data_IF_141968659543
#
_entry.id   IF_141968659543
#
_cell.length_a   1.000
_cell.length_b   1.000
_cell.length_c   1.000
_cell.angle_alpha   90.00
_cell.angle_beta   90.00
_cell.angle_gamma   90.00
#
_symmetry.space_group_name_H-M   'P 1'
#
loop_
_entity.id
_entity.type
_entity.pdbx_description
1 polymer ?
#
# COMPACT_ATOMS: atom_id res chain seq x y z
N UNK A 1 12.36 -14.90 -20.28
CA UNK A 1 11.69 -14.54 -21.36
C UNK A 1 11.09 -15.89 -22.19
N UNK A 2 11.62 -16.47 -22.52
CA UNK A 2 11.19 -17.77 -23.59
C UNK A 2 10.59 -18.64 -22.83
N UNK A 3 10.70 -18.95 -21.28
CA UNK A 3 9.92 -19.52 -20.62
C UNK A 3 8.70 -19.20 -19.91
N UNK A 4 8.38 -18.61 -19.86
CA UNK A 4 6.79 -18.04 -19.24
C UNK A 4 6.24 -16.79 -20.43
N UNK A 5 5.02 -16.80 -20.87
CA UNK A 5 4.14 -15.71 -21.52
C UNK A 5 3.38 -14.76 -20.19
N UNK A 6 3.85 -15.34 -19.16
CA UNK A 6 3.69 -13.88 -17.99
C UNK A 6 5.09 -13.50 -17.53
N UNK A 7 5.18 -12.20 -17.36
CA UNK A 7 6.25 -11.46 -16.85
C UNK A 7 5.87 -10.79 -15.52
N UNK A 8 6.71 -10.66 -14.44
CA UNK A 8 6.92 -10.09 -13.36
C UNK A 8 7.86 -8.73 -13.98
N UNK A 9 7.65 -7.64 -14.02
CA UNK A 9 8.11 -6.74 -14.45
C UNK A 9 8.50 -5.61 -12.97
N UNK A 10 9.95 -5.31 -12.32
CA UNK A 10 10.11 -4.29 -11.45
C UNK A 10 10.50 -2.62 -12.03
N UNK A 11 10.85 -1.99 -11.13
CA UNK A 11 11.05 -0.98 -10.76
C UNK A 11 12.75 -1.00 -11.32
N UNK A 12 13.28 -2.13 -10.22
CA UNK A 12 14.78 -1.99 -9.55
C UNK A 12 15.25 -2.93 -10.06
N UNK A 13 16.67 -3.35 -9.94
CA UNK A 13 17.13 -4.49 -10.38
C UNK A 13 16.80 -5.45 -8.74
N UNK A 14 16.75 -4.72 -7.71
CA UNK A 14 16.92 -5.08 -6.60
C UNK A 14 15.44 -6.12 -6.26
N UNK A 15 14.39 -5.33 -6.58
CA UNK A 15 13.25 -5.81 -6.61
C UNK A 15 13.02 -7.32 -7.54
N UNK A 16 13.45 -7.06 -8.72
CA UNK A 16 13.57 -8.36 -9.86
C UNK A 16 14.33 -9.43 -9.24
N UNK A 17 15.71 -9.24 -8.66
CA UNK A 17 16.75 -10.08 -7.55
C UNK A 17 15.57 -10.69 -6.39
N UNK A 18 14.96 -10.16 -5.61
CA UNK A 18 13.74 -10.43 -4.65
C UNK A 18 13.20 -11.62 -5.40
N UNK A 19 11.97 -11.43 -6.19
CA UNK A 19 11.39 -12.61 -6.79
C UNK A 19 12.28 -13.68 -7.14
N UNK A 20 13.00 -13.28 -7.99
CA UNK A 20 13.88 -14.46 -8.22
C UNK A 20 14.26 -15.25 -7.18
N UNK A 21 15.13 -14.83 -6.19
CA UNK A 21 16.01 -15.61 -4.76
C UNK A 21 14.58 -15.88 -4.14
N UNK A 22 13.66 -15.89 -4.43
CA UNK A 22 12.23 -16.88 -3.82
C UNK A 22 11.01 -17.31 -4.51
N UNK A 23 12.15 -17.66 -6.49
CA UNK A 23 11.88 -18.58 -6.89
C UNK A 23 11.35 -18.35 -8.30
N UNK A 24 10.40 -16.71 -8.21
CA UNK A 24 9.84 -16.56 -9.28
C UNK A 24 10.58 -15.74 -10.43
N UNK A 25 10.96 -16.61 -11.83
CA UNK A 25 12.13 -16.70 -12.97
C UNK A 25 11.48 -16.40 -13.59
N UNK A 26 10.26 -15.75 -13.98
CA UNK A 26 9.47 -15.02 -14.56
C UNK A 26 9.40 -13.48 -14.38
N UNK A 27 10.84 -13.41 -14.06
CA UNK A 27 11.13 -11.63 -13.70
C UNK A 27 11.98 -10.60 -14.14
N UNK A 28 11.75 -9.62 -14.35
CA UNK A 28 12.87 -8.51 -14.96
C UNK A 28 12.23 -6.90 -14.66
N UNK A 29 13.50 -6.18 -15.00
CA UNK A 29 13.50 -4.77 -14.33
C UNK A 29 13.32 -3.86 -15.29
N UNK A 30 12.68 -2.69 -15.37
CA UNK A 30 12.66 -1.44 -16.04
C UNK A 30 13.31 -0.75 -15.79
N UNK A 31 14.25 -0.56 -15.35
CA UNK A 31 15.61 0.01 -14.47
C UNK A 31 15.03 1.50 -14.01
N UNK A 32 13.90 1.86 -13.41
CA UNK A 32 13.10 3.12 -13.00
C UNK A 32 11.93 3.20 -13.66
N UNK A 33 11.28 4.15 -13.19
CA UNK A 33 9.76 4.67 -13.89
C UNK A 33 9.81 4.85 -15.04
N UNK A 34 10.68 5.38 -15.36
CA UNK A 34 11.14 5.52 -16.72
C UNK A 34 11.80 4.93 -18.02
N UNK A 35 12.41 3.85 -17.88
CA UNK A 35 13.38 2.97 -18.20
C UNK A 35 12.51 1.87 -18.98
N UNK A 36 11.35 2.01 -19.23
CA UNK A 36 10.91 0.76 -20.30
C UNK A 36 11.64 1.24 -21.49
N UNK A 37 12.13 0.80 -22.30
CA UNK A 37 12.41 1.17 -23.79
C UNK A 37 11.83 0.30 -25.06
N UNK A 38 12.08 0.65 -25.96
CA UNK A 38 11.78 -0.03 -27.44
C UNK A 38 12.07 -1.47 -27.15
N UNK A 39 13.35 -1.81 -26.82
CA UNK A 39 13.97 -2.84 -26.86
C UNK A 39 13.49 -3.97 -25.69
N UNK A 40 13.15 -3.19 -24.80
CA UNK A 40 12.08 -4.27 -23.73
C UNK A 40 10.71 -4.58 -24.60
N UNK A 41 9.85 -4.01 -25.46
CA UNK A 41 8.79 -4.23 -25.98
C UNK A 41 9.22 -4.53 -27.10
N UNK A 42 9.56 -4.89 -27.99
CA UNK A 42 10.61 -5.85 -28.93
C UNK A 42 10.82 -7.27 -28.23
N UNK A 43 11.63 -7.08 -27.16
CA UNK A 43 11.98 -8.34 -26.76
C UNK A 43 10.50 -9.21 -26.37
N UNK A 44 9.89 -8.51 -25.67
CA UNK A 44 8.53 -9.09 -25.03
C UNK A 44 7.53 -9.83 -26.70
N UNK A 45 7.29 -8.57 -27.66
CA UNK A 45 6.70 -9.23 -28.93
C UNK A 45 7.28 -10.62 -29.32
N UNK A 46 8.85 -10.32 -29.52
CA UNK A 46 10.00 -11.24 -30.24
C UNK A 46 9.36 -12.91 -29.08
N UNK A 47 9.63 -12.67 -27.81
CA UNK A 47 9.61 -14.13 -26.86
C UNK A 47 7.88 -14.26 -26.81
N UNK A 48 6.76 -13.55 -27.16
CA UNK A 48 5.58 -13.90 -27.07
C UNK A 48 5.20 -13.90 -25.66
N UNK A 49 5.21 -12.57 -24.88
CA UNK A 49 4.88 -12.66 -23.70
C UNK A 49 3.52 -11.87 -24.22
N UNK A 50 2.68 -12.24 -23.35
CA UNK A 50 0.62 -12.16 -23.15
C UNK A 50 0.51 -11.43 -22.15
N UNK A 51 1.32 -11.27 -20.84
CA UNK A 51 0.54 -10.67 -19.63
C UNK A 51 1.85 -10.87 -18.86
N UNK A 52 1.88 -9.31 -18.49
CA UNK A 52 2.83 -8.47 -17.19
C UNK A 52 2.11 -8.01 -16.17
N UNK A 53 3.05 -8.03 -15.45
CA UNK A 53 3.13 -7.95 -14.11
C UNK A 53 3.27 -6.81 -13.48
N UNK A 54 2.69 -5.43 -13.61
CA UNK A 54 3.77 -4.31 -13.28
C UNK A 54 3.82 -4.16 -11.78
N UNK A 55 4.89 -4.37 -11.36
CA UNK A 55 5.83 -4.78 -10.01
C UNK A 55 6.37 -3.66 -9.71
N UNK A 56 6.00 -2.18 -10.00
CA UNK A 56 6.59 -0.87 -9.34
C UNK A 56 6.16 -0.56 -7.95
N UNK A 57 6.88 0.27 -7.17
CA UNK A 57 6.82 0.32 -5.64
C UNK A 57 5.57 1.32 -5.83
N UNK A 58 4.93 1.00 -4.28
CA UNK A 58 3.69 1.75 -4.17
C UNK A 58 3.64 3.33 -3.82
N UNK A 59 4.05 3.88 -4.62
CA UNK A 59 4.13 5.58 -4.15
C UNK A 59 3.54 6.16 -5.44
N UNK A 60 3.44 8.11 -5.41
CA UNK A 60 3.01 8.58 -6.38
C UNK A 60 3.44 7.95 -7.73
N UNK A 61 4.24 8.09 -7.68
CA UNK A 61 5.69 7.83 -9.23
C UNK A 61 5.60 6.77 -9.98
N UNK A 62 5.80 5.61 -9.27
CA UNK A 62 5.22 3.96 -9.15
C UNK A 62 4.22 3.66 -9.81
N UNK A 63 2.74 4.70 -9.21
CA UNK A 63 1.39 4.24 -9.47
C UNK A 63 1.59 4.93 -10.99
N UNK A 64 1.68 6.48 -11.19
CA UNK A 64 1.67 7.33 -12.42
C UNK A 64 2.16 6.06 -13.59
N UNK A 65 3.64 5.95 -13.55
CA UNK A 65 4.27 5.19 -14.33
C UNK A 65 4.15 3.87 -14.35
N UNK A 66 2.96 3.32 -13.86
CA UNK A 66 2.57 1.97 -14.09
C UNK A 66 1.32 2.08 -15.05
N UNK A 67 0.56 2.89 -14.38
CA UNK A 67 -0.75 3.73 -15.89
C UNK A 67 -0.03 3.98 -16.87
N UNK A 68 0.59 4.68 -17.34
CA UNK A 68 1.44 4.98 -18.43
C UNK A 68 1.91 3.75 -19.31
N UNK A 69 2.99 2.62 -18.50
CA UNK A 69 3.11 1.69 -19.00
C UNK A 69 2.22 0.49 -19.80
N UNK A 70 1.63 0.51 -18.61
CA UNK A 70 0.33 -0.13 -19.12
C UNK A 70 -0.60 -0.11 -20.14
N UNK A 71 -0.82 1.27 -20.72
CA UNK A 71 -1.86 1.69 -21.87
C UNK A 71 -0.42 1.45 -23.18
N UNK A 72 0.48 1.76 -22.90
CA UNK A 72 1.43 1.34 -24.39
C UNK A 72 1.48 0.04 -24.61
N UNK A 73 1.40 -0.66 -23.53
CA UNK A 73 1.59 -2.51 -23.45
C UNK A 73 0.22 -2.98 -24.28
N UNK A 74 -1.01 -2.64 -23.27
CA UNK A 74 -2.00 -2.98 -24.01
C UNK A 74 -2.29 -2.75 -25.58
N UNK A 75 -2.24 -2.01 -25.41
CA UNK A 75 -2.00 -0.80 -26.99
C UNK A 75 -1.24 -2.24 -28.31
N UNK A 76 -0.45 -3.03 -27.72
CA UNK A 76 0.19 -3.95 -28.13
C UNK A 76 -0.01 -5.29 -28.04
N UNK A 77 -1.39 -5.15 -27.52
CA UNK A 77 -2.08 -6.48 -26.97
C UNK A 77 -1.48 -7.65 -25.73
N UNK A 78 -0.93 -6.70 -25.12
CA UNK A 78 0.41 -7.54 -24.08
C UNK A 78 -0.82 -7.04 -22.68
N UNK A 79 -1.69 -7.97 -21.84
CA UNK A 79 -2.43 -8.06 -20.91
C UNK A 79 -1.58 -7.45 -19.82
N UNK A 80 -1.94 -6.31 -19.14
CA UNK A 80 -1.58 -5.88 -17.82
C UNK A 80 -2.11 -6.03 -16.31
N UNK A 81 -1.46 -6.05 -15.57
CA UNK A 81 -1.41 -6.29 -14.26
C UNK A 81 -1.23 -5.35 -13.35
N UNK A 82 -1.84 -4.90 -12.34
CA UNK A 82 -1.09 -4.17 -11.13
C UNK A 82 -0.94 -4.90 -10.01
N UNK A 83 0.69 -5.35 -9.67
CA UNK A 83 0.35 -5.79 -8.25
C UNK A 83 0.66 -4.35 -7.10
N UNK A 84 -0.31 -5.20 -6.57
CA UNK A 84 -0.65 -3.93 -5.41
C UNK A 84 0.15 -4.26 -3.97
N UNK A 85 1.52 -3.77 -3.65
CA UNK A 85 2.28 -3.85 -2.43
C UNK A 85 1.18 -2.86 -1.58
N UNK A 86 1.76 -3.08 0.37
CA UNK A 86 1.36 -1.73 0.99
C UNK A 86 1.74 -0.85 0.62
N UNK A 87 1.38 0.21 0.90
CA UNK A 87 1.43 1.45 0.84
C UNK A 87 2.89 1.88 0.91
N UNK A 88 3.36 2.60 -0.07
CA UNK A 88 4.93 3.21 0.12
C UNK A 88 6.27 2.06 0.70
N UNK A 89 5.70 0.62 -0.09
CA UNK A 89 6.38 0.00 0.01
C UNK A 89 7.19 -0.93 -1.39
N UNK A 90 8.38 -1.30 -1.36
CA UNK A 90 8.90 -1.91 -3.05
C UNK A 90 8.38 -3.55 -2.97
N UNK A 91 9.07 -4.39 -3.65
CA UNK A 91 8.97 -5.77 -3.44
C UNK A 91 9.90 -6.35 -2.52
N UNK A 92 11.21 -6.10 -2.54
CA UNK A 92 12.11 -6.29 -1.37
C UNK A 92 11.69 -5.61 -0.13
N UNK A 93 11.47 -4.57 0.40
CA UNK A 93 10.55 -4.06 1.59
C UNK A 93 9.92 -4.74 1.90
N UNK A 94 8.68 -5.34 1.16
CA UNK A 94 7.87 -5.99 1.20
C UNK A 94 7.83 -7.09 1.85
N UNK A 95 9.06 -7.95 1.04
CA UNK A 95 9.24 -9.38 1.76
C UNK A 95 10.28 -9.60 3.04
N UNK A 96 10.93 -8.33 3.35
CA UNK A 96 11.73 -8.32 4.14
C UNK A 96 11.06 -8.49 5.35
N UNK A 97 9.83 -8.15 5.64
CA UNK A 97 8.77 -7.54 6.75
C UNK A 97 8.12 -8.85 6.52
N UNK A 98 7.86 -9.67 5.39
CA UNK A 98 6.98 -11.41 5.82
C UNK A 98 7.87 -12.07 6.80
N UNK A 99 7.23 -12.84 7.34
CA UNK A 99 7.85 -13.87 7.87
C UNK A 99 7.63 -15.22 7.03
N UNK A 100 7.39 -14.95 6.07
CA UNK A 100 7.36 -16.44 4.80
C UNK A 100 7.24 -15.17 3.20
N UNK A 101 8.45 -14.72 3.03
CA UNK A 101 8.90 -14.04 2.11
C UNK A 101 7.90 -14.64 0.38
N UNK A 102 7.99 -16.11 0.41
CA UNK A 102 8.04 -16.51 -1.17
C UNK A 102 6.30 -16.63 -0.70
N UNK A 103 5.57 -17.04 0.15
CA UNK A 103 4.37 -17.13 0.36
C UNK A 103 3.98 -15.98 0.24
N UNK A 104 4.51 -14.77 0.78
CA UNK A 104 4.09 -13.35 0.97
C UNK A 104 3.50 -12.69 -0.41
N UNK A 105 4.77 -13.12 -1.69
CA UNK A 105 4.95 -12.74 -2.74
C UNK A 105 4.23 -13.55 -3.60
N UNK A 106 3.68 -14.40 -3.82
CA UNK A 106 3.13 -15.56 -4.53
C UNK A 106 1.60 -14.79 -4.09
N UNK A 107 0.90 -14.31 -2.59
CA UNK A 107 -0.18 -13.91 -2.59
C UNK A 107 -0.46 -12.43 -2.87
N UNK A 108 0.26 -11.99 -3.50
CA UNK A 108 0.20 -10.55 -3.98
C UNK A 108 0.57 -10.60 -5.26
N UNK A 109 1.37 -11.55 -5.97
CA UNK A 109 0.34 -11.69 -7.24
C UNK A 109 -0.47 -12.29 -7.99
N UNK A 110 -1.19 -13.52 -7.25
CA UNK A 110 -2.39 -13.97 -7.48
C UNK A 110 -3.39 -13.05 -7.01
N UNK A 111 -3.46 -11.36 -6.20
CA UNK A 111 -4.43 -10.01 -6.14
C UNK A 111 -3.96 -9.51 -7.16
N UNK A 112 -3.19 -9.51 -7.78
CA UNK A 112 -2.84 -8.50 -8.88
C UNK A 112 -3.89 -7.95 -9.94
N UNK A 113 -4.25 -6.90 -9.59
CA UNK A 113 -5.66 -5.78 -10.47
C UNK A 113 -5.17 -5.71 -11.91
N UNK A 114 -6.55 -6.50 -12.50
CA UNK A 114 -6.35 -5.88 -13.92
C UNK A 114 -6.58 -4.14 -13.95
N UNK A 115 -5.59 -4.01 -14.89
CA UNK A 115 -5.40 -2.46 -15.80
C UNK A 115 -6.07 -1.98 -17.13
N UNK A 116 -6.79 -3.08 -17.48
CA UNK A 116 -7.76 -2.72 -18.96
C UNK A 116 -8.76 -1.82 -18.74
N UNK A 117 -9.43 -1.79 -20.17
CA UNK A 117 -11.00 -1.46 -19.81
C UNK A 117 -11.62 -2.63 -20.29
N UNK A 118 -12.86 -3.16 -19.59
CA UNK A 118 -13.32 -4.10 -19.56
C UNK A 118 -13.16 -5.45 -18.82
N UNK A 119 -13.81 -6.42 -19.58
CA UNK A 119 -14.09 -7.75 -18.57
C UNK A 119 -12.26 -8.22 -18.34
N UNK A 120 -11.82 -8.54 -17.21
CA UNK A 120 -10.58 -8.89 -17.27
C UNK A 120 -10.68 -10.59 -18.14
N UNK A 121 -9.37 -10.45 -18.79
CA UNK A 121 -8.80 -11.87 -20.00
C UNK A 121 -9.02 -13.28 -18.70
N UNK A 122 -10.10 -14.48 -19.28
CA UNK A 122 -9.97 -15.66 -18.38
C UNK A 122 -8.81 -16.03 -18.03
N UNK A 123 -8.18 -16.25 -16.68
CA UNK A 123 -7.13 -17.40 -16.70
C UNK A 123 -7.36 -18.33 -17.10
N UNK A 124 -6.34 -18.36 -18.43
CA UNK A 124 -6.52 -20.38 -18.68
C UNK A 124 -5.45 -20.76 -17.64
N UNK A 125 -5.85 -21.28 -16.56
CA UNK A 125 -5.65 -22.33 -15.84
C UNK A 125 -5.35 -23.39 -16.34
N UNK A 126 -3.47 -24.18 -17.16
CA UNK A 126 -3.48 -25.45 -17.27
C UNK A 126 -3.38 -26.04 -15.82
N UNK A 127 -4.78 -26.61 -15.56
CA UNK A 127 -4.62 -27.59 -14.28
C UNK A 127 -4.00 -28.94 -14.90
N UNK A 128 -3.61 -29.52 -13.98
CA UNK A 128 -3.87 -30.95 -13.48
C UNK A 128 -2.85 -30.74 -12.61
N UNK A 129 -3.40 -31.11 -10.89
CA UNK A 129 -3.93 -32.38 -10.21
C UNK A 129 -5.25 -32.73 -9.43
N UNK A 130 -5.82 -33.11 -9.96
CA UNK A 130 -6.85 -33.41 -8.75
C UNK A 130 -6.21 -33.34 -7.12
N UNK A 131 -6.65 -32.91 -6.08
CA UNK A 131 -7.38 -33.43 -5.08
C UNK A 131 -8.95 -33.12 -4.87
N UNK A 132 -9.72 -33.93 -4.68
CA UNK A 132 -10.79 -33.77 -4.02
C UNK A 132 -10.80 -33.95 -2.68
N UNK A 133 -11.75 -32.26 -2.12
CA UNK A 133 -12.88 -32.98 -1.08
C UNK A 133 -14.06 -31.78 -0.73
N UNK A 134 -14.85 -32.70 -0.37
CA UNK A 134 -16.33 -31.95 -0.72
C UNK A 134 -16.87 -30.88 1.07
N UNK A 135 -17.94 -30.22 0.49
CA UNK A 135 -18.39 -29.41 1.68
C UNK A 135 -18.39 -28.46 2.23
N UNK A 136 -19.09 -26.95 2.17
CA UNK A 136 -20.45 -27.14 1.91
C UNK A 136 -21.35 -26.02 1.19
N UNK A 137 -22.54 -25.89 1.10
CA UNK A 137 -23.05 -24.22 0.76
C UNK A 137 -23.95 -23.76 1.35
N UNK A 138 -23.71 -22.23 1.57
CA UNK A 138 -24.72 -21.12 1.04
C UNK A 138 -24.55 -20.03 0.76
N UNK A 139 -25.84 -20.32 -0.57
CA UNK A 139 -26.23 -19.57 -1.72
C UNK A 139 -26.83 -18.15 -0.79
N UNK A 140 -26.54 -16.93 -1.46
CA UNK A 140 -27.07 -15.72 -1.09
C UNK A 140 -27.26 -14.97 -2.46
N UNK A 141 -28.39 -14.70 -3.31
CA UNK A 141 -28.91 -13.49 -4.36
C UNK A 141 -28.44 -12.40 -4.25
N UNK A 142 -28.06 -12.07 -5.43
CA UNK A 142 -27.60 -10.67 -5.60
C UNK A 142 -28.89 -10.12 -6.14
N UNK A 143 -29.14 -8.48 -5.54
CA UNK A 143 -29.90 -7.85 -6.02
C UNK A 143 -29.21 -6.29 -5.81
N UNK A 144 -29.50 -5.95 -7.37
CA UNK A 144 -28.67 -4.05 -7.76
C UNK A 144 -29.11 -3.55 -6.86
N UNK A 145 -28.47 -2.80 -6.29
CA UNK A 145 -28.47 -1.24 -5.96
C UNK A 145 -27.64 -0.23 -6.32
N UNK A 146 -27.50 0.26 -7.07
CA UNK A 146 -26.53 1.85 -7.55
C UNK A 146 -26.62 2.76 -6.23
N UNK A 147 -25.27 2.95 -5.74
CA UNK A 147 -24.74 3.30 -4.68
C UNK A 147 -25.22 4.66 -4.97
N UNK A 148 -25.68 5.58 -3.96
CA UNK A 148 -25.60 7.33 -3.83
C UNK A 148 -24.34 7.84 -2.84
N UNK A 149 -24.16 8.62 -3.48
CA UNK A 149 -22.98 9.54 -2.97
C UNK A 149 -22.88 9.52 -1.47
N UNK A 150 -22.00 10.07 -0.81
CA UNK A 150 -21.62 9.74 0.34
C UNK A 150 -21.72 11.04 1.52
N UNK A 151 -22.50 11.66 2.13
CA UNK A 151 -22.83 12.56 2.92
C UNK A 151 -21.53 13.04 3.58
N UNK A 152 -20.51 14.33 3.59
CA UNK A 152 -19.79 14.90 4.14
C UNK A 152 -20.50 15.36 6.02
N UNK A 153 -20.14 15.27 6.86
CA UNK A 153 -19.90 15.60 8.41
C UNK A 153 -18.99 16.17 8.71
N UNK A 154 -19.36 17.64 9.01
CA UNK A 154 -18.76 18.87 9.54
C UNK A 154 -18.86 19.00 10.96
N UNK A 155 -18.13 18.48 11.88
CA UNK A 155 -18.13 18.58 13.22
C UNK A 155 -16.66 18.73 13.99
N UNK A 156 -16.84 20.08 15.23
CA UNK A 156 -15.37 20.80 15.68
C UNK A 156 -14.62 19.28 16.15
N UNK A 157 -13.60 18.94 15.78
CA UNK A 157 -12.67 18.23 16.97
C UNK A 157 -11.63 19.07 17.27
N UNK A 158 -11.15 19.20 18.71
CA UNK A 158 -10.24 19.27 19.21
C UNK A 158 -9.00 18.58 19.71
N UNK A 159 -8.04 18.89 18.77
CA UNK A 159 -6.62 17.56 19.26
C UNK A 159 -5.88 18.09 20.32
N UNK A 160 -6.17 17.74 21.53
CA UNK A 160 -5.01 17.74 22.61
C UNK A 160 -4.16 16.76 22.69
N UNK A 161 -2.97 17.11 23.00
CA UNK A 161 -1.90 16.03 23.21
C UNK A 161 -2.28 14.89 24.18
N UNK A 162 -3.59 14.56 24.45
CA UNK A 162 -3.97 13.37 25.89
C UNK A 162 -4.98 12.82 24.97
N UNK A 163 -5.34 13.20 23.19
CA UNK A 163 -6.80 12.57 22.54
C UNK A 163 -7.26 13.07 21.96
N UNK A 164 -8.01 12.82 21.03
CA UNK A 164 -8.91 13.43 20.35
C UNK A 164 -10.42 13.62 21.10
N UNK A 165 -10.87 14.96 21.38
CA UNK A 165 -11.98 15.68 22.04
C UNK A 165 -12.97 15.93 20.96
N UNK A 166 -13.92 15.23 21.40
CA UNK A 166 -15.40 15.60 20.32
C UNK A 166 -16.70 15.43 21.01
N UNK A 167 -17.25 17.05 20.48
CA UNK A 167 -18.28 17.55 21.86
C UNK A 167 -19.71 17.10 20.71
N UNK A 168 -20.64 16.26 21.10
CA UNK A 168 -22.22 16.26 20.73
C UNK A 168 -23.52 16.95 21.88
N UNK A 169 -23.87 18.01 21.27
CA UNK A 169 -25.05 18.63 22.20
C UNK A 169 -24.14 18.94 24.06
N UNK A 170 -24.42 17.89 24.89
CA UNK A 170 -24.12 17.64 25.94
C UNK A 170 -23.47 16.88 26.42
N UNK A 171 -22.98 15.78 26.01
CA UNK A 171 -21.91 15.07 25.80
C UNK A 171 -20.46 14.93 25.46
N UNK A 172 -19.21 14.99 26.31
CA UNK A 172 -18.05 15.03 25.82
C UNK A 172 -17.53 13.76 25.54
N UNK A 173 -17.34 13.18 24.07
CA UNK A 173 -16.46 12.06 23.93
C UNK A 173 -14.33 12.12 23.87
N UNK A 174 -14.08 11.88 24.37
CA UNK A 174 -12.71 11.43 24.40
C UNK A 174 -12.13 10.67 23.92
N UNK A 175 -10.90 9.95 22.72
CA UNK A 175 -10.73 9.36 21.86
C UNK A 175 -8.75 8.56 22.37
N UNK A 176 -8.44 7.97 22.99
CA UNK A 176 -7.02 7.52 23.15
C UNK A 176 -7.00 6.77 22.00
N UNK A 177 -5.45 6.41 21.59
CA UNK A 177 -4.99 5.45 20.87
C UNK A 177 -5.09 5.42 19.34
N UNK A 178 -5.72 6.70 19.28
CA UNK A 178 -5.63 6.81 17.59
C UNK A 178 -4.68 6.45 16.88
N UNK A 179 -3.81 7.22 17.29
CA UNK A 179 -2.28 7.33 16.88
C UNK A 179 -1.37 5.84 16.69
N UNK A 180 -1.98 4.61 16.88
CA UNK A 180 -1.57 3.19 17.17
C UNK A 180 -2.10 2.38 15.98
N UNK A 181 -3.51 3.21 15.14
CA UNK A 181 -3.87 2.84 14.31
C UNK A 181 -3.52 3.43 12.93
N UNK A 182 -2.71 2.93 12.70
CA UNK A 182 -2.11 3.12 11.33
C UNK A 182 -2.82 1.80 10.34
N UNK A 183 -3.82 1.29 10.12
CA UNK A 183 -3.90 0.10 9.22
C UNK A 183 -5.57 0.93 9.56
N UNK A 184 -5.95 0.35 7.97
CA UNK A 184 -7.42 0.56 8.03
C UNK A 184 -8.54 -0.41 7.83
N UNK A 185 -7.45 -1.56 8.53
CA UNK A 185 -8.48 -2.47 8.64
C UNK A 185 -8.84 -2.52 10.23
N UNK A 186 -8.66 -2.23 11.20
CA UNK A 186 -8.24 -2.33 12.36
C UNK A 186 -8.67 -1.23 13.23
N UNK A 187 -9.68 -0.63 13.58
CA UNK A 187 -9.61 0.54 14.90
C UNK A 187 -9.91 0.59 15.95
N UNK A 188 -8.83 -0.05 16.80
CA UNK A 188 -9.29 0.04 18.10
C UNK A 188 -8.54 1.22 19.14
N UNK A 189 -9.26 1.34 20.27
CA UNK A 189 -9.33 3.24 20.34
C UNK A 189 -10.05 3.03 22.15
N UNK A 190 -9.34 3.32 22.79
CA UNK A 190 -10.23 4.23 24.21
C UNK A 190 -11.11 4.68 24.08
N UNK A 191 -12.44 4.68 24.15
CA UNK A 191 -13.26 5.88 24.43
C UNK A 191 -14.02 6.16 25.48
N UNK A 192 -13.83 7.32 26.11
CA UNK A 192 -14.39 8.35 27.44
C UNK A 192 -15.22 9.17 26.99
N UNK A 193 -16.31 8.62 27.28
CA UNK A 193 -18.09 9.59 26.84
C UNK A 193 -18.25 10.22 28.54
N UNK A 194 -18.82 11.49 28.33
CA UNK A 194 -19.32 12.04 29.43
C UNK A 194 -20.46 12.68 29.47
N UNK A 195 -21.52 13.00 30.02
CA UNK A 195 -22.60 14.24 29.94
C UNK A 195 -21.64 15.35 30.78
N UNK A 196 -22.29 16.71 30.05
CA UNK A 196 -21.86 18.33 30.28
C UNK A 196 -21.11 18.45 31.64
N UNK A 197 -21.91 17.80 32.76
CA UNK A 197 -21.54 18.06 34.03
C UNK A 197 -20.19 16.88 34.75
N UNK A 198 -20.18 16.17 33.78
CA UNK A 198 -18.85 15.47 33.90
C UNK A 198 -19.04 14.43 35.20
N UNK A 199 -19.91 14.22 35.81
CA UNK A 199 -20.40 13.36 37.45
C UNK A 199 -20.61 11.90 36.63
N UNK A 200 -21.30 11.70 35.33
CA UNK A 200 -21.57 10.33 35.02
C UNK A 200 -20.79 10.32 33.63
N UNK A 201 -20.20 9.08 33.43
CA UNK A 201 -19.37 9.07 32.79
C UNK A 201 -19.47 7.36 32.02
N UNK A 202 -18.46 6.80 31.03
CA UNK A 202 -18.54 5.51 30.87
C UNK A 202 -17.14 5.51 29.90
N UNK A 203 -16.12 4.78 30.24
CA UNK A 203 -14.66 4.27 29.42
C UNK A 203 -14.69 2.74 29.09
N UNK A 204 -14.17 2.71 27.77
CA UNK A 204 -14.14 1.14 27.36
C UNK A 204 -12.89 1.15 26.56
N UNK A 205 -12.04 -0.08 26.17
CA UNK A 205 -11.12 0.00 24.72
C UNK A 205 -12.27 -0.95 24.06
N UNK A 206 -12.88 -0.64 22.82
CA UNK A 206 -13.50 -1.31 21.84
C UNK A 206 -12.58 -1.01 20.20
N UNK A 207 -12.62 -2.39 19.66
CA UNK A 207 -12.18 -2.36 18.28
C UNK A 207 -13.53 -2.37 17.69
N UNK A 208 -13.36 -0.59 16.71
CA UNK A 208 -14.73 -0.19 16.31
C UNK A 208 -15.58 -0.51 15.35
N UNK A 209 -15.02 -1.72 14.53
CA UNK A 209 -15.43 -2.72 13.58
C UNK A 209 -16.05 -3.21 13.40
N UNK A 210 -15.74 -3.94 15.10
CA UNK A 210 -16.29 -5.48 16.14
C UNK A 210 -18.11 -4.85 16.10
N UNK A 211 -19.09 -5.11 15.74
CA UNK A 211 -20.41 -4.60 15.94
C UNK A 211 -20.49 -5.45 17.14
N UNK A 212 -20.06 -6.66 17.78
CA UNK A 212 -20.47 -7.20 19.15
C UNK A 212 -19.94 -6.09 19.96
N UNK A 213 -18.85 -5.65 19.93
CA UNK A 213 -18.12 -4.97 21.03
C UNK A 213 -19.07 -3.28 20.79
N UNK A 214 -19.40 -2.64 19.55
CA UNK A 214 -20.36 -1.40 19.46
C UNK A 214 -21.57 -1.75 20.03
N UNK A 215 -21.84 -2.94 20.20
CA UNK A 215 -23.23 -3.01 21.16
C UNK A 215 -23.07 -3.07 22.11
N UNK A 216 -22.13 -3.52 22.88
CA UNK A 216 -21.82 -4.20 24.67
C UNK A 216 -21.69 -2.36 24.94
N UNK A 217 -20.64 -1.97 24.05
CA UNK A 217 -20.56 -0.44 24.86
C UNK A 217 -21.25 0.80 24.70
N UNK A 218 -22.48 0.71 23.52
CA UNK A 218 -23.73 1.29 23.80
C UNK A 218 -24.07 1.02 24.68
N UNK A 219 -24.46 -0.21 24.83
CA UNK A 219 -25.21 -0.46 26.44
C UNK A 219 -25.11 0.12 27.60
N UNK A 220 -23.74 -0.20 27.73
CA UNK A 220 -23.32 0.29 29.59
C UNK A 220 -23.22 1.22 29.27
N UNK A 221 -22.32 2.29 28.03
CA UNK A 221 -22.71 3.77 27.98
C UNK A 221 -23.96 4.39 28.36
N UNK A 222 -24.76 4.17 27.43
CA UNK A 222 -26.37 4.46 27.53
C UNK A 222 -26.79 4.14 28.93
N UNK A 223 -26.31 3.16 30.04
CA UNK A 223 -26.97 3.11 30.93
C UNK A 223 -26.40 3.65 32.39
N UNK A 224 -24.79 3.97 31.95
CA UNK A 224 -24.05 4.89 33.10
C UNK A 224 -24.57 6.06 32.46
N UNK A 225 -24.67 6.54 31.38
CA UNK A 225 -24.76 8.12 31.05
C UNK A 225 -26.61 8.31 31.21
N UNK A 226 -27.45 7.32 31.36
CA UNK A 226 -28.88 7.86 31.66
C UNK A 226 -29.54 8.38 30.43
N UNK A 227 -29.11 7.62 29.25
CA UNK A 227 -29.44 8.49 27.80
C UNK A 227 -30.06 7.41 27.02
N UNK A 228 -30.35 7.75 26.46
CA UNK A 228 -31.14 6.45 25.34
C UNK A 228 -30.31 5.76 24.66
N UNK A 229 -30.02 4.63 24.29
CA UNK A 229 -29.37 3.82 23.61
C UNK A 229 -29.04 4.04 22.22
N UNK A 230 -29.93 4.62 21.56
CA UNK A 230 -29.99 5.09 20.19
C UNK A 230 -29.08 6.90 19.87
N UNK A 231 -29.36 7.24 21.15
CA UNK A 231 -28.94 8.36 21.44
C UNK A 231 -26.76 8.29 21.11
N UNK A 232 -26.69 7.89 21.64
CA UNK A 232 -25.14 7.23 21.97
C UNK A 232 -24.86 6.29 20.89
N UNK A 233 -25.57 5.65 20.23
CA UNK A 233 -25.22 4.78 18.59
C UNK A 233 -25.14 5.72 17.47
N UNK A 234 -25.83 6.90 17.25
CA UNK A 234 -26.04 7.88 17.02
C UNK A 234 -24.86 8.99 17.04
N UNK A 235 -24.23 9.32 18.22
CA UNK A 235 -22.83 9.81 18.39
C UNK A 235 -21.65 9.04 18.20
N UNK A 236 -21.33 7.74 18.36
CA UNK A 236 -20.71 6.54 17.99
C UNK A 236 -20.55 6.41 16.56
N UNK A 237 -21.38 6.40 15.93
CA UNK A 237 -21.18 6.38 14.08
C UNK A 237 -20.66 7.73 13.76
N UNK A 238 -20.92 8.63 14.39
CA UNK A 238 -20.48 10.06 14.02
C UNK A 238 -18.52 9.96 14.62
N UNK A 239 -18.52 9.53 15.57
CA UNK A 239 -17.21 9.30 16.52
C UNK A 239 -16.69 8.90 15.34
N UNK A 240 -17.03 7.55 15.17
CA UNK A 240 -16.19 6.91 14.01
C UNK A 240 -15.81 7.53 12.69
N UNK A 241 -16.85 7.91 12.25
CA UNK A 241 -16.46 8.78 10.66
C UNK A 241 -15.07 9.48 10.60
N UNK A 242 -15.28 10.60 12.44
CA UNK A 242 -14.25 11.73 12.15
C UNK A 242 -13.13 10.78 12.64
N UNK A 243 -12.87 9.87 13.29
CA UNK A 243 -11.96 8.80 13.56
C UNK A 243 -11.06 8.15 12.21
N UNK A 244 -11.94 7.77 10.99
CA UNK A 244 -11.75 7.32 9.91
C UNK A 244 -11.16 8.77 9.18
N UNK A 245 -11.42 10.33 9.29
CA UNK A 245 -10.63 11.34 8.39
C UNK A 245 -9.81 11.42 9.22
N UNK A 246 -9.91 11.25 10.91
CA UNK A 246 -7.94 11.70 11.39
C UNK A 246 -7.29 11.09 11.03
N UNK A 247 -7.41 9.70 10.99
CA UNK A 247 -6.79 7.91 10.71
C UNK A 247 -5.92 8.51 9.55
N UNK A 248 -6.83 8.63 8.64
CA UNK A 248 -6.65 9.29 6.59
C UNK A 248 -5.70 10.45 7.15
N UNK A 249 -5.67 11.69 7.74
CA UNK A 249 -5.24 12.70 7.51
C UNK A 249 -3.56 12.32 8.46
N UNK A 250 -3.47 11.60 9.59
CA UNK A 250 -2.33 10.90 10.72
C UNK A 250 -1.33 9.97 9.72
N UNK A 251 -2.14 9.32 8.55
CA UNK A 251 -1.07 8.58 7.51
C UNK A 251 -0.92 9.59 6.68
N UNK A 252 -1.60 9.97 5.92
CA UNK A 252 -1.17 10.81 4.66
C UNK A 252 0.23 11.77 5.16
N UNK A 253 -0.29 12.55 6.70
CA UNK A 253 1.02 13.03 6.97
C UNK A 253 2.50 12.68 7.95
N UNK A 254 1.97 10.97 7.82
CA UNK A 254 3.20 10.44 8.17
C UNK A 254 3.84 9.86 7.20
N UNK A 255 3.12 9.53 6.07
CA UNK A 255 3.45 9.22 4.54
C UNK A 255 4.23 10.52 3.58
N UNK A 256 4.12 11.72 4.42
CA UNK A 256 4.99 12.91 3.87
C UNK A 256 6.24 12.95 3.87
N UNK A 257 7.08 12.87 2.49
CA UNK A 257 8.61 12.62 2.55
C UNK A 257 8.87 13.76 3.55
N UNK A 258 10.13 13.13 4.86
CA UNK A 258 10.80 14.27 5.29
C UNK A 258 11.76 14.09 4.47
N UNK A 259 11.75 15.21 3.32
CA UNK A 259 13.06 15.78 2.31
C UNK A 259 14.48 15.65 3.24
N UNK A 260 15.06 15.02 3.52
CA UNK A 260 16.29 15.18 3.96
C UNK A 260 16.66 15.48 2.72
N UNK A 261 17.22 16.63 2.67
CA UNK A 261 18.26 17.82 1.57
C UNK A 261 19.32 16.97 2.12
N UNK A 262 20.12 16.47 1.14
CA UNK A 262 21.44 15.76 1.76
C UNK A 262 22.11 17.00 1.05
N UNK A 263 22.51 17.94 1.83
CA UNK A 263 23.36 19.10 1.88
C UNK A 263 24.40 18.71 1.48
N UNK A 264 25.78 18.62 0.63
CA UNK A 264 26.87 18.26 0.13
C UNK A 264 27.52 19.66 1.20
N UNK A 265 28.46 19.26 1.80
CA UNK A 265 29.12 19.81 2.24
C UNK A 265 30.29 21.12 1.71
N UNK A 266 30.74 22.10 1.37
CA UNK A 266 31.65 22.32 0.70
C UNK A 266 32.70 21.69 0.36
N UNK A 267 33.34 21.17 1.31
CA UNK A 267 34.36 20.17 1.19
C UNK A 267 34.27 18.93 0.26
N UNK A 268 33.19 17.96 0.38
CA UNK A 268 32.79 17.10 -0.86
C UNK A 268 32.51 17.27 -1.69
N UNK A 269 31.68 18.40 -1.66
CA UNK A 269 31.55 19.12 -3.41
C UNK A 269 32.86 19.43 -3.47
N UNK A 270 33.96 20.09 -3.28
CA UNK A 270 35.36 20.64 -3.55
C UNK A 270 35.90 19.27 -3.93
N UNK A 271 35.87 18.36 -3.64
CA UNK A 271 36.74 16.84 -3.78
C UNK A 271 35.73 16.28 -5.17
N UNK A 272 34.57 16.57 -5.35
CA UNK A 272 33.63 15.81 -6.11
C UNK A 272 34.61 16.62 -7.56
N UNK A 273 34.81 17.67 -7.68
CA UNK A 273 34.83 19.37 -8.05
C UNK A 273 36.53 19.05 -8.87
N UNK A 274 37.17 18.47 -8.64
CA UNK A 274 38.80 18.18 -8.42
C UNK A 274 38.66 16.65 -9.00
N UNK A 275 38.23 15.76 -8.41
CA UNK A 275 37.71 14.64 -9.06
C UNK A 275 37.57 14.99 -10.53
N UNK A 276 36.13 15.12 -11.29
CA UNK A 276 35.23 15.54 -12.02
C UNK A 276 36.11 16.31 -13.13
N UNK A 277 37.19 17.47 -12.75
CA UNK A 277 37.80 18.06 -13.53
C UNK A 277 39.44 17.78 -14.49
N UNK A 278 39.65 16.61 -13.23
CA UNK A 278 40.84 16.10 -13.48
C UNK A 278 41.28 15.33 -15.11
N UNK A 279 41.82 15.70 -16.08
CA UNK A 279 42.57 15.49 -17.23
C UNK A 279 42.60 13.84 -17.19
N UNK A 280 42.84 13.13 -16.50
CA UNK A 280 42.61 11.41 -16.73
C UNK A 280 41.72 10.79 -15.88
N UNK A 281 40.82 11.70 -15.58
CA UNK A 281 39.36 10.68 -14.99
C UNK A 281 38.67 9.59 -15.57
N UNK A 282 38.79 9.44 -16.79
CA UNK A 282 38.48 7.70 -17.05
C UNK A 282 39.15 7.12 -16.92
N UNK A 283 40.82 7.53 -16.78
CA UNK A 283 41.55 6.11 -16.37
C UNK A 283 41.52 6.17 -14.94
N UNK A 284 41.38 7.18 -14.20
CA UNK A 284 41.18 6.90 -12.89
C UNK A 284 40.02 6.53 -12.09
N UNK A 285 38.82 6.36 -12.83
CA UNK A 285 37.68 5.32 -13.19
C UNK A 285 37.83 3.70 -12.74
N UNK A 286 38.67 4.02 -14.25
CA UNK A 286 38.67 2.41 -14.59
C UNK A 286 39.87 1.76 -13.28
N UNK A 287 40.79 2.20 -13.07
CA UNK A 287 41.94 2.28 -11.78
C UNK A 287 40.71 1.85 -10.92
N UNK A 288 39.77 2.52 -9.90
CA UNK A 288 38.84 2.34 -8.86
C UNK A 288 38.25 1.22 -9.42
N UNK A 289 37.44 1.35 -10.55
CA UNK A 289 36.61 -0.19 -10.57
C UNK A 289 37.83 -1.39 -10.47
N UNK A 290 39.14 -1.53 -10.83
CA UNK A 290 39.97 -2.66 -10.63
C UNK A 290 40.10 -2.49 -8.78
N UNK A 291 40.48 -1.61 -8.35
CA UNK A 291 40.24 -1.35 -6.94
C UNK A 291 39.09 -2.05 -6.21
N UNK A 292 38.08 -2.04 -6.94
CA UNK A 292 36.98 -2.60 -6.08
C UNK A 292 36.65 -3.86 -7.10
N UNK A 293 37.48 -4.44 -7.77
CA UNK A 293 37.74 -6.14 -7.85
C UNK A 293 37.03 -6.27 -9.35
N UNK A 294 36.77 -5.42 -10.12
CA UNK A 294 35.82 -5.22 -11.83
C UNK A 294 37.23 -5.18 -12.47
N UNK A 295 37.44 -6.26 -13.01
CA UNK A 295 38.17 -6.28 -14.40
C UNK A 295 37.35 -6.51 -15.82
N UNK A 296 37.95 -5.86 -16.72
CA UNK A 296 37.67 -5.97 -17.80
C UNK A 296 36.94 -5.04 -18.68
N UNK A 297 36.91 -3.56 -18.24
CA UNK A 297 36.11 -2.88 -18.48
C UNK A 297 37.14 -1.60 -19.14
N UNK A 298 38.39 -2.22 -20.03
CA UNK A 298 39.22 -1.53 -20.73
C UNK A 298 38.90 -1.57 -22.59
N UNK A 299 37.51 -1.42 -22.87
CA UNK A 299 37.26 -1.61 -24.29
C UNK A 299 36.29 0.18 -24.25
#
# INVERSE_FOLDING_TARGET
LAASKEIILCEALIDALTFWCYGFRNVTTSYGINGFTKDHLEAFKRYGTRKVLIAYDRDEAGERAAVELSKKLMAEGIDCFRVQFPVDLDANEYAQQAQSPEKALNHIIQRAEWMGNGRKPGTTTILDVHIQDEAAKEEKEKTDHAAPAAPACNIPAEEKHDGVIISFNDRRWRIRGLAKNMSYEIMKVNIFVSNAAGDKFHVDTLELYSAKQRTNYIKQAAAELGTDPEVIKKDLGKVLLKLEELQDQQIKQALKPKKKEIVMSEREKQEALELLTTPNLLQRILQDFRTCGVVGEET
#
